data_IF_784310699683
#
_entry.id   IF_784310699683
#
_cell.length_a   1.000
_cell.length_b   1.000
_cell.length_c   1.000
_cell.angle_alpha   90.00
_cell.angle_beta   90.00
_cell.angle_gamma   90.00
#
_symmetry.space_group_name_H-M   'P 1'
#
loop_
_entity.id
_entity.type
_entity.pdbx_description
1 polymer ?
#
# COMPACT_ATOMS: atom_id res chain seq x y z
N UNK A 1 3.99 3.01 -16.65
CA UNK A 1 4.98 3.94 -16.49
C UNK A 1 4.93 5.15 -17.84
N UNK A 2 5.24 5.89 -16.97
CA UNK A 2 5.70 7.43 -17.48
C UNK A 2 6.49 7.08 -18.67
N UNK A 3 6.55 7.29 -20.08
CA UNK A 3 7.44 7.11 -20.98
C UNK A 3 7.25 7.56 -22.11
N UNK A 4 7.88 7.88 -23.54
CA UNK A 4 7.67 8.40 -24.59
C UNK A 4 6.77 7.68 -25.11
N UNK A 5 7.12 6.14 -24.97
CA UNK A 5 5.71 5.34 -26.13
C UNK A 5 4.51 5.39 -25.37
N UNK A 6 4.61 5.87 -24.46
CA UNK A 6 3.22 6.39 -23.72
C UNK A 6 2.43 7.91 -23.91
N UNK A 7 3.72 8.95 -24.24
CA UNK A 7 3.26 10.44 -24.72
C UNK A 7 3.31 10.98 -23.38
N UNK A 8 4.06 10.75 -22.78
CA UNK A 8 4.75 11.35 -21.37
C UNK A 8 6.56 11.35 -21.39
N UNK A 9 7.04 12.18 -21.30
CA UNK A 9 8.29 12.68 -21.21
C UNK A 9 9.03 12.88 -19.82
N UNK A 10 7.86 13.62 -19.21
CA UNK A 10 8.19 13.85 -17.58
C UNK A 10 7.58 13.29 -16.74
N UNK A 11 7.52 12.47 -15.81
CA UNK A 11 7.17 11.87 -14.84
C UNK A 11 6.43 12.76 -14.03
N UNK A 12 6.86 14.23 -13.44
CA UNK A 12 5.83 14.84 -12.59
C UNK A 12 4.92 15.86 -13.58
N UNK A 13 4.44 15.59 -14.97
CA UNK A 13 3.58 16.13 -15.79
C UNK A 13 2.27 14.67 -15.97
N UNK A 14 2.76 13.51 -15.70
CA UNK A 14 2.11 12.75 -15.62
C UNK A 14 1.30 12.32 -14.45
N UNK A 15 2.16 12.21 -13.31
CA UNK A 15 1.28 12.66 -12.16
C UNK A 15 0.55 13.63 -11.63
N UNK A 16 0.69 14.76 -12.45
CA UNK A 16 -0.28 16.06 -12.12
C UNK A 16 -1.18 15.74 -12.79
N UNK A 17 -1.07 15.14 -13.90
CA UNK A 17 -2.15 15.28 -14.72
C UNK A 17 -3.11 13.98 -14.34
N UNK A 18 -2.45 13.04 -13.55
CA UNK A 18 -3.19 12.11 -12.56
C UNK A 18 -3.93 12.54 -11.85
N UNK A 19 -3.47 13.43 -10.80
CA UNK A 19 -4.54 14.25 -10.24
C UNK A 19 -5.22 14.80 -10.47
N UNK A 20 -5.37 15.38 -11.79
CA UNK A 20 -6.37 16.21 -11.76
C UNK A 20 -7.81 14.96 -12.28
N UNK A 21 -7.71 14.16 -12.39
CA UNK A 21 -8.85 13.34 -12.78
C UNK A 21 -8.80 12.72 -11.71
N UNK A 22 -8.30 12.71 -10.69
CA UNK A 22 -8.87 12.23 -9.36
C UNK A 22 -10.25 13.03 -8.36
N UNK A 23 -11.33 12.58 -8.62
CA UNK A 23 -12.32 13.21 -8.39
C UNK A 23 -12.89 13.12 -6.72
N UNK A 24 -11.94 12.45 -6.13
CA UNK A 24 -12.30 12.81 -4.96
C UNK A 24 -10.93 12.00 -4.27
N UNK A 25 -10.74 12.55 -3.20
CA UNK A 25 -9.41 12.38 -2.76
C UNK A 25 -9.36 12.28 -1.38
N UNK A 26 -10.09 10.88 -0.47
CA UNK A 26 -10.00 10.36 0.38
C UNK A 26 -8.84 10.11 1.59
N UNK A 27 -9.01 10.20 2.59
CA UNK A 27 -8.00 9.94 3.46
C UNK A 27 -7.65 8.71 3.85
N UNK A 28 -8.25 7.94 3.53
CA UNK A 28 -7.88 6.44 3.90
C UNK A 28 -8.01 5.43 2.75
N UNK A 29 -7.52 4.86 2.56
CA UNK A 29 -7.54 3.59 1.88
C UNK A 29 -8.69 3.01 1.65
N UNK A 30 -9.55 2.29 3.01
CA UNK A 30 -10.61 1.74 2.70
C UNK A 30 -12.18 2.69 2.47
N UNK A 31 -11.61 4.05 2.87
CA UNK A 31 -12.48 5.01 2.32
C UNK A 31 -12.59 5.37 0.70
N UNK A 32 -11.44 4.71 0.01
CA UNK A 32 -11.12 5.36 -1.39
C UNK A 32 -12.03 3.73 -1.93
N UNK A 33 -11.53 3.04 -1.56
CA UNK A 33 -12.33 1.68 -1.77
C UNK A 33 -13.62 1.66 -2.02
N UNK A 34 -14.36 1.95 -0.92
CA UNK A 34 -16.10 2.46 -0.22
C UNK A 34 -16.12 3.57 -1.88
N UNK A 35 -15.54 5.16 -1.47
CA UNK A 35 -16.18 5.79 -2.85
C UNK A 35 -16.64 4.88 -4.17
N UNK A 36 -14.89 4.30 -4.80
CA UNK A 36 -15.18 3.64 -5.90
C UNK A 36 -16.13 2.67 -5.98
N UNK A 37 -16.32 1.50 -5.08
CA UNK A 37 -16.94 0.06 -5.15
C UNK A 37 -18.07 0.28 -4.49
N UNK A 38 -18.96 1.08 -3.76
CA UNK A 38 -20.09 1.20 -3.19
C UNK A 38 -20.83 2.96 -3.81
N UNK A 39 -20.37 4.20 -3.42
CA UNK A 39 -20.46 4.76 -4.42
C UNK A 39 -20.12 5.16 -5.95
N UNK A 40 -19.60 3.97 -6.55
CA UNK A 40 -19.50 3.90 -8.15
C UNK A 40 -18.92 5.27 -8.83
N UNK A 41 -17.89 6.21 -8.15
CA UNK A 41 -16.77 7.16 -8.37
C UNK A 41 -16.12 7.07 -8.92
N UNK A 42 -15.64 7.27 -10.05
CA UNK A 42 -13.88 6.70 -10.64
C UNK A 42 -14.62 5.56 -11.35
N UNK A 43 -13.32 5.39 -12.96
CA UNK A 43 -13.01 4.23 -13.56
C UNK A 43 -12.09 3.52 -13.17
N UNK A 44 -11.17 3.74 -12.05
CA UNK A 44 -10.01 3.11 -11.97
C UNK A 44 -9.91 3.59 -10.81
N UNK A 45 -9.23 2.74 -9.55
CA UNK A 45 -9.18 2.88 -8.26
C UNK A 45 -7.53 2.09 -8.26
N UNK A 46 -6.52 3.37 -8.13
CA UNK A 46 -5.06 3.11 -7.15
C UNK A 46 -5.34 2.67 -5.87
N UNK A 47 -5.18 1.75 -5.64
CA UNK A 47 -5.50 0.50 -3.98
C UNK A 47 -4.06 -0.19 -4.03
N UNK A 48 -3.80 -0.33 -2.13
CA UNK A 48 -3.12 -1.51 -1.63
C UNK A 48 -3.56 -2.54 -2.00
N UNK A 49 -3.00 -3.82 -2.28
CA UNK A 49 -2.78 -4.67 -3.13
C UNK A 49 -3.87 -5.40 -2.27
N UNK A 50 -4.29 -5.66 -0.50
CA UNK A 50 -4.80 -6.16 -0.11
C UNK A 50 -6.35 -5.64 -0.04
N UNK A 51 -6.19 -4.25 -0.07
CA UNK A 51 -7.69 -3.30 -0.82
C UNK A 51 -8.50 -4.08 -1.91
N UNK A 52 -8.09 -4.31 -2.42
CA UNK A 52 -8.57 -4.78 -4.30
C UNK A 52 -9.01 -5.72 -3.53
N UNK A 53 -8.43 -7.08 -3.43
CA UNK A 53 -8.81 -8.40 -2.90
C UNK A 53 -10.08 -8.01 -2.17
N UNK A 54 -9.93 -7.34 -0.79
CA UNK A 54 -11.22 -7.74 -0.07
C UNK A 54 -12.06 -6.89 -0.90
N UNK A 55 -12.17 -6.21 -1.31
CA UNK A 55 -13.21 -5.45 -2.48
C UNK A 55 -14.04 -6.58 -3.21
N UNK A 56 -13.17 -7.45 -4.15
CA UNK A 56 -13.74 -8.35 -4.65
C UNK A 56 -14.56 -9.63 -3.71
N UNK A 57 -13.61 -9.64 -2.52
CA UNK A 57 -14.59 -10.99 -1.79
C UNK A 57 -15.55 -10.21 -1.40
N UNK A 58 -15.96 -8.84 -0.96
CA UNK A 58 -16.79 -7.92 -0.10
C UNK A 58 -18.13 -7.46 -1.09
N UNK A 59 -17.79 -7.68 -2.36
CA UNK A 59 -18.86 -7.11 -3.48
C UNK A 59 -19.04 -8.01 -4.89
N UNK A 60 -18.13 -9.09 -4.64
CA UNK A 60 -18.26 -10.32 -5.45
C UNK A 60 -17.33 -9.90 -7.23
N UNK A 61 -16.75 -11.08 -7.62
CA UNK A 61 -15.91 -11.29 -8.30
C UNK A 61 -15.60 -10.57 -9.95
N UNK A 62 -17.07 -10.41 -10.58
CA UNK A 62 -17.68 -9.88 -11.70
C UNK A 62 -17.92 -8.69 -11.02
N UNK A 63 -17.60 -7.46 -10.28
CA UNK A 63 -17.59 -6.20 -10.42
C UNK A 63 -16.42 -5.46 -10.70
N UNK A 64 -15.13 -5.99 -10.58
CA UNK A 64 -14.42 -5.26 -10.89
C UNK A 64 -13.02 -6.66 -11.20
N UNK A 65 -11.96 -5.96 -12.07
CA UNK A 65 -10.80 -6.36 -12.46
C UNK A 65 -9.56 -5.79 -11.64
N UNK A 66 -8.49 -6.64 -11.20
CA UNK A 66 -7.10 -6.40 -11.17
C UNK A 66 -6.35 -6.58 -11.48
N UNK A 67 -6.01 -5.02 -12.03
CA UNK A 67 -4.74 -4.72 -12.98
C UNK A 67 -3.21 -4.84 -12.54
N UNK A 68 -3.10 -5.96 -12.10
CA UNK A 68 -1.08 -5.92 -11.47
C UNK A 68 -0.17 -4.90 -12.31
N UNK A 69 0.46 -4.43 -12.13
CA UNK A 69 1.72 -3.16 -12.60
C UNK A 69 2.63 -4.69 -12.62
N UNK A 70 3.35 -4.13 -13.65
CA UNK A 70 4.43 -4.60 -13.39
C UNK A 70 5.74 -4.38 -12.85
N UNK A 71 5.38 -3.65 -11.96
CA UNK A 71 6.44 -2.97 -11.16
C UNK A 71 5.19 -1.96 -9.94
N UNK A 72 5.57 -2.39 -8.75
CA UNK A 72 4.67 -1.86 -7.31
C UNK A 72 6.09 -1.47 -6.04
N UNK A 73 5.41 -0.96 -5.59
CA UNK A 73 6.34 -0.55 -4.14
C UNK A 73 6.40 -1.70 -3.10
N UNK A 74 7.57 -2.29 -2.67
CA UNK A 74 7.51 -2.68 -1.24
C UNK A 74 7.57 -2.22 -0.33
N UNK A 75 6.48 -2.09 0.33
CA UNK A 75 5.63 -1.86 1.62
C UNK A 75 6.19 -2.27 2.70
N UNK A 76 6.97 -2.13 3.13
CA UNK A 76 7.90 -2.49 4.89
C UNK A 76 7.53 -1.82 5.89
N UNK A 77 6.42 -1.34 6.64
CA UNK A 77 5.71 -0.39 7.46
C UNK A 77 6.34 -1.19 8.79
N UNK A 78 7.68 -0.49 9.38
CA UNK A 78 7.88 -0.69 10.39
C UNK A 78 6.96 -0.89 12.05
N UNK A 79 7.26 -1.83 12.74
CA UNK A 79 6.26 -1.97 13.76
C UNK A 79 7.68 -1.90 15.31
N UNK A 80 7.15 -0.95 16.31
CA UNK A 80 7.86 -0.33 17.37
C UNK A 80 7.06 -0.69 18.79
N UNK A 81 7.45 -0.77 19.58
CA UNK A 81 6.75 -0.35 20.68
C UNK A 81 7.45 1.42 20.94
N UNK A 82 6.18 1.74 21.99
CA UNK A 82 6.34 3.23 22.03
C UNK A 82 6.52 3.04 23.31
N UNK A 83 7.34 3.52 24.03
CA UNK A 83 8.33 3.10 25.11
C UNK A 83 7.58 4.42 26.18
N UNK A 84 7.30 5.53 25.77
CA UNK A 84 6.34 6.78 26.28
C UNK A 84 5.17 6.32 26.87
N UNK A 85 4.50 4.62 26.61
CA UNK A 85 3.15 4.61 26.79
C UNK A 85 3.66 3.14 27.95
N UNK A 86 4.57 2.85 28.17
CA UNK A 86 5.41 1.84 29.12
C UNK A 86 5.07 2.33 30.65
N UNK A 87 4.51 1.65 31.03
CA UNK A 87 4.62 2.37 32.71
C UNK A 87 5.06 0.86 33.62
N UNK A 88 4.60 0.00 33.03
CA UNK A 88 5.49 -1.70 33.82
C UNK A 88 6.08 -2.28 32.86
N UNK A 89 6.95 -3.02 33.58
CA UNK A 89 7.53 -4.29 32.86
C UNK A 89 6.64 -5.20 32.12
N UNK A 90 5.43 -5.65 32.91
CA UNK A 90 4.51 -6.49 31.99
C UNK A 90 4.03 -6.10 30.58
N UNK A 91 3.71 -4.57 31.33
CA UNK A 91 3.50 -3.72 29.65
C UNK A 91 4.26 -4.06 28.50
N UNK A 92 5.94 -3.99 29.10
CA UNK A 92 6.74 -4.20 28.14
C UNK A 92 6.59 -5.40 27.25
N UNK A 93 6.42 -6.79 28.37
CA UNK A 93 6.80 -7.46 27.77
C UNK A 93 5.69 -8.26 26.57
N UNK A 94 4.39 -7.94 27.37
CA UNK A 94 3.15 -7.95 26.64
C UNK A 94 3.31 -7.32 25.36
N UNK A 95 3.89 -6.23 25.05
CA UNK A 95 4.13 -5.64 23.71
C UNK A 95 5.05 -5.88 22.67
N UNK A 96 6.11 -6.54 23.39
CA UNK A 96 7.38 -7.20 22.87
C UNK A 96 6.70 -8.70 22.32
N UNK A 97 5.90 -9.41 23.11
CA UNK A 97 5.26 -10.49 22.83
C UNK A 97 4.63 -10.57 21.63
N UNK A 98 3.37 -9.51 21.57
CA UNK A 98 2.49 -9.53 20.43
C UNK A 98 3.49 -8.96 18.94
N UNK A 99 4.63 -8.06 19.00
CA UNK A 99 5.30 -7.99 18.10
C UNK A 99 6.10 -9.10 17.79
N UNK A 100 6.60 -10.21 18.60
CA UNK A 100 7.00 -11.26 18.08
C UNK A 100 6.04 -12.43 17.23
N UNK A 101 5.18 -12.51 18.15
CA UNK A 101 3.89 -12.81 17.98
C UNK A 101 3.64 -12.93 16.07
N UNK A 102 4.13 -11.91 15.84
CA UNK A 102 3.64 -11.36 13.93
C UNK A 102 4.65 -12.60 13.13
N UNK A 103 5.63 -12.90 13.77
CA UNK A 103 7.02 -13.58 12.71
C UNK A 103 6.17 -15.13 13.13
N UNK A 104 5.02 -15.71 13.77
CA UNK A 104 5.49 -16.93 14.28
C UNK A 104 4.49 -17.68 13.05
N UNK A 105 4.37 -19.08 13.13
CA UNK A 105 3.66 -19.74 11.84
C UNK A 105 2.05 -18.87 11.57
N UNK A 106 2.01 -19.29 13.11
CA UNK A 106 0.43 -19.11 13.02
C UNK A 106 -0.45 -17.68 12.58
N UNK A 107 0.54 -17.00 12.85
CA UNK A 107 0.39 -14.79 12.38
C UNK A 107 0.59 -15.45 11.24
N UNK A 108 1.64 -15.58 10.37
CA UNK A 108 1.79 -16.22 8.81
C UNK A 108 0.94 -16.70 8.33
N UNK A 109 0.40 -17.27 8.75
CA UNK A 109 -0.77 -18.27 7.95
C UNK A 109 -2.12 -17.00 8.12
N UNK A 110 -2.53 -16.45 8.89
CA UNK A 110 -3.27 -15.03 9.25
C UNK A 110 -3.04 -14.11 8.36
N UNK A 111 -1.69 -13.58 8.05
CA UNK A 111 -1.76 -12.41 7.72
C UNK A 111 -1.91 -13.06 6.34
N UNK A 112 -1.37 -13.94 5.48
CA UNK A 112 -1.72 -14.44 4.24
C UNK A 112 -3.36 -14.48 3.55
N UNK A 113 -3.73 -15.50 4.50
CA UNK A 113 -5.54 -15.86 4.52
C UNK A 113 -5.90 -13.89 4.52
N UNK A 114 -6.10 -13.46 5.25
CA UNK A 114 -6.48 -11.99 5.05
C UNK A 114 -5.58 -11.22 4.16
N UNK A 115 -5.13 -11.75 3.28
CA UNK A 115 -4.62 -10.57 1.57
C UNK A 115 -3.68 -9.57 1.97
N UNK A 116 -2.63 -10.11 2.75
CA UNK A 116 -1.83 -9.74 3.32
C UNK A 116 -0.39 -10.38 2.70
N UNK A 117 0.71 -9.59 1.61
CA UNK A 117 2.20 -10.43 1.90
C UNK A 117 2.77 -10.37 2.95
N UNK A 118 2.82 -11.70 3.74
CA UNK A 118 3.72 -12.09 4.95
C UNK A 118 5.47 -11.96 4.69
N UNK A 119 5.87 -12.07 5.56
CA UNK A 119 7.47 -12.66 5.71
C UNK A 119 7.96 -13.56 5.33
N UNK A 120 7.03 -14.52 5.03
CA UNK A 120 7.58 -15.57 4.85
C UNK A 120 6.35 -16.62 4.25
N UNK A 121 6.43 -17.16 2.75
CA UNK A 121 5.39 -17.74 2.17
C UNK A 121 5.13 -19.15 2.34
N UNK A 122 6.05 -19.57 3.01
CA UNK A 122 6.67 -21.25 3.16
C UNK A 122 5.74 -21.28 4.73
N UNK A 123 5.27 -20.51 5.43
CA UNK A 123 4.13 -20.73 6.65
C UNK A 123 3.12 -20.53 6.33
N UNK A 124 2.63 -19.97 5.11
CA UNK A 124 0.91 -19.99 4.62
C UNK A 124 0.59 -21.18 3.58
N UNK A 125 -0.65 -21.27 3.81
CA UNK A 125 -1.17 -22.25 2.84
C UNK A 125 -0.96 -21.84 1.05
N UNK A 126 -0.26 -22.82 0.22
CA UNK A 126 -0.50 -22.78 -0.94
C UNK A 126 -1.30 -21.93 -1.72
N UNK A 127 -2.24 -22.31 -1.69
CA UNK A 127 -3.95 -21.58 -2.25
C UNK A 127 -3.66 -20.27 -1.66
N UNK A 128 -3.45 -19.64 -0.60
CA UNK A 128 -3.16 -18.53 -0.10
C UNK A 128 -2.09 -17.20 -0.78
N UNK A 129 -1.20 -17.92 -0.80
CA UNK A 129 -0.01 -17.60 -1.28
C UNK A 129 -0.05 -17.39 -3.13
N UNK A 130 -0.84 -18.53 -3.55
CA UNK A 130 -0.81 -18.57 -4.67
C UNK A 130 -1.92 -17.68 -5.40
N UNK A 131 -2.49 -16.63 -5.07
CA UNK A 131 -3.35 -15.67 -5.21
C UNK A 131 -2.50 -14.53 -5.60
N UNK A 132 -1.07 -14.13 -4.78
CA UNK A 132 -0.39 -12.93 -5.59
C UNK A 132 0.42 -13.13 -6.51
N UNK A 133 0.61 -12.61 -7.57
CA UNK A 133 1.02 -12.20 -8.58
C UNK A 133 2.67 -12.47 -8.48
N UNK A 134 3.47 -12.97 -9.17
CA UNK A 134 4.91 -12.80 -9.34
C UNK A 134 5.16 -10.90 -9.98
N UNK A 135 5.65 -9.82 -9.61
CA UNK A 135 6.09 -8.81 -10.19
C UNK A 135 7.42 -8.11 -9.33
N UNK A 136 7.67 -7.20 -10.51
CA UNK A 136 9.29 -6.50 -9.26
C UNK A 136 8.75 -5.47 -8.45
N UNK A 137 9.57 -6.07 -7.34
CA UNK A 137 9.11 -4.74 -6.23
C UNK A 137 10.32 -3.82 -5.99
N UNK A 138 10.25 -2.51 -5.63
CA UNK A 138 11.55 -2.02 -5.48
C UNK A 138 10.83 -1.02 -3.86
N UNK A 139 11.74 -1.32 -3.22
CA UNK A 139 12.35 -0.79 -2.09
C UNK A 139 12.34 0.98 -1.68
N UNK A 140 12.51 1.12 -0.58
CA UNK A 140 12.73 2.79 -0.33
C UNK A 140 14.17 3.01 -0.52
N UNK A 141 14.93 2.03 -0.10
CA UNK A 141 16.58 2.14 -0.65
C UNK A 141 17.43 2.51 -2.21
N UNK A 142 16.32 1.83 -3.02
CA UNK A 142 15.97 2.56 -4.33
C UNK A 142 15.46 3.94 -4.61
N UNK A 143 15.60 4.49 -3.70
CA UNK A 143 14.94 6.12 -4.13
C UNK A 143 15.96 6.82 -2.94
N UNK A 144 16.97 5.82 -2.74
CA UNK A 144 18.01 6.76 -1.60
C UNK A 144 17.61 6.90 -0.31
N UNK A 145 16.16 6.43 0.73
CA UNK A 145 16.00 6.02 1.74
C UNK A 145 14.72 7.24 2.04
N UNK A 146 14.54 6.77 3.14
CA UNK A 146 13.46 7.91 3.51
C UNK A 146 13.43 9.51 3.73
N UNK A 147 14.86 10.08 4.28
CA UNK A 147 15.18 10.92 4.10
C UNK A 147 15.36 11.78 2.77
N UNK A 148 16.00 11.19 2.12
CA UNK A 148 15.82 12.05 0.72
C UNK A 148 14.85 12.28 0.09
N UNK A 149 13.87 10.72 -0.06
CA UNK A 149 12.40 10.67 -0.35
C UNK A 149 11.63 12.16 0.30
N UNK A 150 11.59 12.11 1.31
CA UNK A 150 10.91 13.40 2.25
C UNK A 150 11.20 14.68 1.87
N UNK A 151 12.81 15.09 2.08
CA UNK A 151 13.13 16.14 1.27
C UNK A 151 12.60 16.66 0.06
N UNK A 152 12.97 15.98 -1.48
CA UNK A 152 12.81 15.96 -2.73
C UNK A 152 11.06 16.14 -2.44
N UNK A 153 10.24 14.94 -2.12
CA UNK A 153 9.26 14.48 -2.84
C UNK A 153 8.28 15.66 -1.98
N UNK A 154 8.33 15.70 -0.34
CA UNK A 154 7.41 15.99 0.67
C UNK A 154 7.29 17.40 1.28
N UNK A 155 9.02 17.55 1.19
CA UNK A 155 9.27 18.82 2.12
C UNK A 155 8.16 20.05 1.47
N UNK A 156 8.14 21.35 2.77
CA UNK A 156 6.89 22.17 2.08
C UNK A 156 8.22 22.93 0.67
N UNK A 157 7.09 23.02 0.19
CA UNK A 157 7.49 23.54 -1.56
C UNK A 157 8.01 22.50 -2.69
N UNK A 158 7.73 21.18 -1.88
CA UNK A 158 8.92 20.25 -2.89
C UNK A 158 7.87 19.72 -4.20
N UNK A 159 8.68 18.69 -4.74
CA UNK A 159 7.22 17.98 -5.90
C UNK A 159 5.73 17.92 -5.40
N UNK A 160 5.70 17.38 -4.59
CA UNK A 160 4.30 17.43 -4.38
C UNK A 160 3.48 18.53 -4.47
N UNK A 161 3.48 19.58 -3.53
CA UNK A 161 3.25 20.33 -3.53
C UNK A 161 3.24 21.53 -4.89
N UNK A 162 3.75 21.06 -5.83
CA UNK A 162 4.05 21.93 -7.03
C UNK A 162 3.12 20.81 -8.10
N UNK A 163 2.66 19.59 -7.95
CA UNK A 163 1.68 18.80 -9.03
C UNK A 163 0.74 19.09 -8.56
N UNK A 164 -0.08 18.93 -6.97
CA UNK A 164 -0.82 18.57 -6.12
C UNK A 164 -1.64 20.03 -5.97
N UNK A 165 -2.76 20.54 -6.70
CA UNK A 165 -3.50 20.99 -6.48
C UNK A 165 -5.03 21.35 -6.23
N UNK A 166 -4.99 21.41 -4.78
CA UNK A 166 -6.03 21.39 -3.69
C UNK A 166 -7.25 22.04 -4.51
N UNK A 167 -8.38 21.21 -5.20
CA UNK A 167 -9.78 21.33 -5.75
C UNK A 167 -10.47 22.38 -5.33
#
# INVERSE_FOLDING_TARGET
RAGPENGWTDPQDFVKALFQHVPVLDKGARDSTTTFAQRGIGDVLLAWENEAYLALAELGDDQFDIVVPSVSVLAEPPVAVVEANLTTEDQRKLAEGYLTFLYTPEAQAIIYRNFYRGWDASLAAPEDVARFPTMELVDIASFGGWAEVQAKHFADGAIFDQIYIAK
#
